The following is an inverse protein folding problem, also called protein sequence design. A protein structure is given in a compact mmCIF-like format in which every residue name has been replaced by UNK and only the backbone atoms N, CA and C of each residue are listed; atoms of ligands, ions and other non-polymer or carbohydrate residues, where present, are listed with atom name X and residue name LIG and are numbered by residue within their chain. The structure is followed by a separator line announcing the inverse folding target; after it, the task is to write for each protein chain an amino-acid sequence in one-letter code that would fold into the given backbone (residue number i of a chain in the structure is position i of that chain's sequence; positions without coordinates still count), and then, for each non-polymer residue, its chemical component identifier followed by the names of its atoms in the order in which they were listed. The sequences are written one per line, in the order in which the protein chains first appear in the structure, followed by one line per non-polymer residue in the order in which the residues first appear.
data_IF_512258808328
#
_entry.id   IF_512258808328
#
_cell.length_a   1.000
_cell.length_b   1.000
_cell.length_c   1.000
_cell.angle_alpha   90.00
_cell.angle_beta   90.00
_cell.angle_gamma   90.00
#
_symmetry.space_group_name_H-M   'P 1'
#
loop_
_entity.id
_entity.type
_entity.pdbx_description
1 polymer ?
#
# COMPACT_ATOMS: atom_id res chain seq x y z
N UNK A 1 22.09 -8.97 2.75
CA UNK A 1 21.52 -8.99 4.39
C UNK A 1 19.92 -8.12 3.84
N UNK A 2 19.06 -8.72 4.53
CA UNK A 2 17.60 -7.57 4.93
C UNK A 2 18.21 -7.42 6.35
N UNK A 3 17.89 -6.15 6.81
CA UNK A 3 18.88 -5.69 8.08
C UNK A 3 17.86 -5.84 9.03
N UNK A 4 16.37 -5.91 9.32
CA UNK A 4 15.22 -5.83 9.46
C UNK A 4 14.77 -7.51 9.24
N UNK A 5 15.27 -8.46 8.62
CA UNK A 5 14.45 -9.85 8.81
C UNK A 5 15.43 -11.13 9.65
N UNK A 6 14.72 -12.25 10.26
CA UNK A 6 15.47 -12.75 10.58
C UNK A 6 16.70 -13.61 9.74
N UNK A 7 18.08 -13.77 10.56
CA UNK A 7 19.07 -14.66 9.44
C UNK A 7 18.07 -15.44 8.55
N UNK A 8 18.85 -15.72 7.12
CA UNK A 8 18.50 -16.88 6.27
C UNK A 8 17.02 -16.01 5.54
N UNK A 9 16.49 -15.82 6.20
CA UNK A 9 15.50 -15.29 5.16
C UNK A 9 15.53 -14.51 4.23
N UNK A 10 14.56 -14.70 3.09
CA UNK A 10 14.29 -13.67 1.83
C UNK A 10 13.43 -12.91 1.53
N UNK A 11 13.08 -12.40 0.77
CA UNK A 11 11.89 -11.19 0.41
C UNK A 11 10.66 -11.98 0.35
N UNK A 12 10.33 -13.01 0.59
CA UNK A 12 8.84 -14.04 1.01
C UNK A 12 8.73 -14.01 2.19
N UNK A 13 9.57 -13.52 3.14
CA UNK A 13 9.13 -13.34 4.33
C UNK A 13 8.10 -12.46 4.83
N UNK A 14 7.02 -13.10 5.57
CA UNK A 14 5.76 -12.23 5.57
C UNK A 14 5.58 -10.47 5.91
N UNK A 15 6.94 -10.20 7.05
CA UNK A 15 7.18 -8.87 6.74
C UNK A 15 7.51 -8.00 5.66
N UNK A 16 7.72 -8.67 4.92
CA UNK A 16 7.97 -8.16 3.53
C UNK A 16 6.93 -8.27 2.43
N UNK A 17 6.06 -9.26 2.15
CA UNK A 17 5.66 -10.08 1.38
C UNK A 17 4.54 -10.70 1.76
N UNK A 18 3.11 -9.64 2.63
CA UNK A 18 2.50 -10.72 2.52
C UNK A 18 1.32 -10.35 1.58
N UNK A 19 1.58 -10.66 0.50
CA UNK A 19 1.17 -10.88 -0.64
C UNK A 19 1.37 -12.21 -1.39
N UNK A 20 2.29 -12.90 -0.79
CA UNK A 20 3.38 -13.94 -1.48
C UNK A 20 3.47 -15.17 -1.05
N UNK A 21 3.82 -16.31 -0.93
CA UNK A 21 3.75 -17.36 -1.23
C UNK A 21 3.06 -17.80 0.48
N UNK A 22 4.04 -17.31 1.53
CA UNK A 22 3.50 -17.05 3.14
C UNK A 22 2.54 -16.16 3.15
N UNK A 23 1.95 -16.04 2.46
CA UNK A 23 0.85 -15.04 2.44
C UNK A 23 -0.11 -15.62 3.80
N UNK A 24 -0.64 -14.89 4.72
CA UNK A 24 -1.74 -15.30 6.03
C UNK A 24 -2.72 -15.00 5.55
N UNK A 25 -4.02 -16.11 6.02
CA UNK A 25 -5.04 -15.53 5.74
C UNK A 25 -5.87 -14.38 6.65
N UNK A 26 -6.35 -13.46 6.29
CA UNK A 26 -6.70 -12.54 7.07
C UNK A 26 -8.58 -12.27 6.83
N UNK A 27 -9.33 -13.13 6.02
CA UNK A 27 -10.67 -13.12 6.18
C UNK A 27 -11.48 -12.68 7.18
N UNK A 28 -10.64 -13.42 7.89
CA UNK A 28 -11.45 -13.31 9.26
C UNK A 28 -11.61 -12.74 11.05
N UNK A 29 -10.50 -11.39 10.12
CA UNK A 29 -10.20 -10.68 11.22
C UNK A 29 -10.72 -9.13 11.04
N UNK A 30 -10.64 -8.39 12.04
CA UNK A 30 -11.42 -7.05 12.18
C UNK A 30 -10.47 -6.37 11.29
N UNK A 31 -10.45 -5.60 10.00
CA UNK A 31 -9.77 -4.91 9.50
C UNK A 31 -10.11 -3.98 9.06
N UNK A 32 -9.19 -2.69 9.54
CA UNK A 32 -9.74 -1.51 9.10
C UNK A 32 -9.84 -0.89 8.05
N UNK A 33 -10.92 -0.31 7.41
CA UNK A 33 -10.89 0.80 6.20
C UNK A 33 -9.59 0.95 5.71
N UNK A 34 -9.24 0.58 4.80
CA UNK A 34 -8.20 1.19 4.13
C UNK A 34 -8.21 1.94 2.65
N UNK A 35 -7.15 3.12 2.53
CA UNK A 35 -6.87 3.98 1.67
C UNK A 35 -4.94 3.49 0.88
N UNK A 36 -5.09 3.10 0.59
CA UNK A 36 -3.77 3.04 -0.61
C UNK A 36 -3.26 3.60 -1.28
N UNK A 37 -2.59 4.45 -1.59
CA UNK A 37 -1.77 6.05 -2.71
C UNK A 37 -0.61 5.29 -3.27
N UNK A 38 -0.98 5.28 -4.28
CA UNK A 38 0.46 4.60 -4.96
C UNK A 38 0.79 5.95 -6.35
N UNK A 39 1.90 6.27 -6.59
CA UNK A 39 2.61 7.12 -7.34
C UNK A 39 2.94 6.18 -8.53
N UNK A 40 2.62 6.72 -10.19
CA UNK A 40 2.53 6.06 -11.45
C UNK A 40 4.66 5.73 -11.62
N UNK A 41 5.74 6.37 -10.87
CA UNK A 41 6.92 5.98 -10.87
C UNK A 41 7.35 6.07 -9.72
N UNK A 42 6.85 5.20 -8.64
CA UNK A 42 7.28 4.57 -7.72
C UNK A 42 7.60 3.24 -8.16
N UNK A 43 9.05 3.01 -7.64
CA UNK A 43 9.68 1.56 -8.09
C UNK A 43 8.67 0.03 -7.78
N UNK A 44 7.63 0.56 -6.81
CA UNK A 44 7.15 -0.40 -5.83
C UNK A 44 5.66 -0.41 -6.40
N UNK A 45 5.19 0.11 -7.32
CA UNK A 45 3.85 0.48 -7.52
C UNK A 45 3.25 -0.73 -7.91
N UNK A 46 4.04 -1.62 -8.88
CA UNK A 46 3.05 -3.15 -8.81
C UNK A 46 2.71 -4.13 -7.46
N UNK A 47 3.98 -3.79 -6.61
CA UNK A 47 3.68 -4.23 -5.10
C UNK A 47 2.38 -3.66 -4.26
N UNK A 48 2.29 -2.90 -4.28
CA UNK A 48 1.54 -1.48 -3.77
C UNK A 48 0.32 -2.12 -4.50
N UNK A 49 -0.27 -2.07 -5.80
CA UNK A 49 -1.51 -2.65 -6.18
C UNK A 49 -1.86 -4.07 -6.05
N UNK A 50 -0.77 -4.88 -5.88
CA UNK A 50 -1.05 -6.75 -5.30
C UNK A 50 -1.54 -6.63 -3.86
N UNK A 51 -0.77 -5.20 -2.54
CA UNK A 51 -0.99 -5.65 -1.90
C UNK A 51 -2.62 -4.98 -1.62
N UNK A 52 -3.34 -4.16 -2.33
CA UNK A 52 -4.66 -3.59 -2.78
C UNK A 52 -5.75 -5.23 -3.33
N UNK A 53 -5.00 -5.20 -4.23
CA UNK A 53 -6.01 -6.48 -4.24
C UNK A 53 -5.86 -7.63 -3.39
N UNK A 54 -4.76 -8.31 -2.82
CA UNK A 54 -4.82 -8.98 -1.71
C UNK A 54 -5.51 -8.73 -0.16
N UNK A 55 -5.70 -7.50 -0.29
CA UNK A 55 -6.79 -6.94 0.64
C UNK A 55 -8.24 -6.92 0.18
N UNK A 56 -8.78 -6.71 -0.98
CA UNK A 56 -9.87 -6.80 -1.21
C UNK A 56 -10.39 -8.53 -2.14
N UNK A 57 -9.25 -9.37 -2.13
CA UNK A 57 -9.53 -10.95 -1.95
C UNK A 57 -9.96 -11.42 -0.71
N UNK A 58 -9.05 -10.86 0.15
CA UNK A 58 -9.58 -11.43 1.73
C UNK A 58 -11.01 -10.39 2.03
N UNK A 59 -11.92 -10.09 1.51
CA UNK A 59 -12.83 -9.49 1.77
C UNK A 59 -12.93 -8.03 2.59
N UNK A 60 -11.85 -7.04 2.46
CA UNK A 60 -11.68 -6.07 3.18
C UNK A 60 -12.15 -4.69 2.48
N UNK A 61 -12.67 -3.83 3.15
CA UNK A 61 -12.99 -2.69 2.75
C UNK A 61 -11.59 -1.80 2.51
N UNK A 62 -11.45 -1.77 1.09
CA UNK A 62 -10.10 -0.89 0.55
C UNK A 62 -10.74 -0.28 -0.82
N UNK A 63 -9.94 1.05 -0.85
CA UNK A 63 -10.05 2.44 -1.83
C UNK A 63 -8.69 2.88 -1.99
N UNK A 64 -8.21 2.51 -3.63
CA UNK A 64 -6.79 3.00 -4.11
C UNK A 64 -6.91 4.44 -5.11
N UNK A 65 -5.46 4.90 -4.81
CA UNK A 65 -5.89 6.55 -5.72
C UNK A 65 -4.78 6.64 -6.39
N UNK A 66 -4.67 6.81 -7.71
CA UNK A 66 -3.36 6.50 -8.19
C UNK A 66 -3.00 8.14 -8.34
N UNK A 67 -1.88 8.32 -8.71
CA UNK A 67 -1.06 9.24 -8.94
C UNK A 67 -0.17 9.21 -10.20
N UNK A 68 -0.64 8.76 -11.42
CA UNK A 68 0.07 8.16 -12.59
C UNK A 68 1.67 9.18 -12.88
N UNK A 69 1.97 10.84 -12.31
CA UNK A 69 2.91 11.31 -12.79
C UNK A 69 3.71 11.61 -11.41
N UNK A 70 3.31 10.37 -10.24
CA UNK A 70 3.97 11.16 -8.79
C UNK A 70 5.10 10.04 -8.72
N UNK A 71 6.35 10.95 -7.91
CA UNK A 71 7.18 9.85 -7.93
C UNK A 71 6.86 9.09 -6.31
N UNK A 72 8.13 8.42 -5.72
CA UNK A 72 8.07 8.24 -4.62
C UNK A 72 8.07 9.32 -3.73
N UNK A 73 7.41 9.06 -2.75
CA UNK A 73 7.09 10.21 -1.37
C UNK A 73 6.38 11.41 -2.04
N UNK A 74 6.29 11.53 -2.86
CA UNK A 74 5.41 12.88 -3.74
C UNK A 74 4.42 13.70 -2.47
N UNK A 75 3.85 12.99 -1.49
CA UNK A 75 2.96 13.45 -0.57
C UNK A 75 3.45 14.05 0.61
N UNK A 76 5.08 13.88 0.50
CA UNK A 76 6.28 14.57 1.98
C UNK A 76 6.58 15.45 1.13
N UNK A 77 6.42 16.37 0.23
CA UNK A 77 7.16 17.02 -1.08
C UNK A 77 6.18 18.34 -1.22
N UNK A 78 5.92 19.43 -0.59
CA UNK A 78 5.04 20.32 -0.90
C UNK A 78 4.95 20.58 -2.52
N UNK A 79 6.28 21.08 -2.83
CA UNK A 79 6.31 20.98 -4.64
C UNK A 79 5.98 20.29 -5.90
N UNK A 80 5.66 19.05 -5.43
CA UNK A 80 5.29 18.19 -6.51
C UNK A 80 4.05 17.15 -6.33
N UNK A 81 3.15 17.65 -4.99
CA UNK A 81 1.94 17.18 -4.85
C UNK A 81 1.32 17.23 -5.90
N UNK A 82 0.69 16.00 -6.25
CA UNK A 82 -0.77 16.12 -7.57
C UNK A 82 -1.94 16.96 -6.79
N UNK A 83 -2.81 17.65 -7.71
CA UNK A 83 -4.00 17.81 -7.71
C UNK A 83 -5.10 16.29 -8.00
N UNK A 84 -5.97 15.99 -7.28
CA UNK A 84 -6.63 16.35 -6.35
C UNK A 84 -5.12 16.01 -5.12
N UNK A 85 -4.87 17.14 -3.76
CA UNK A 85 -4.10 17.00 -2.70
C UNK A 85 -4.74 15.32 -1.98
N UNK A 86 -3.67 14.41 -2.00
CA UNK A 86 -3.34 13.22 -1.36
C UNK A 86 -4.14 13.62 0.19
N UNK A 87 -3.51 14.58 0.98
CA UNK A 87 -4.43 15.17 2.20
C UNK A 87 -5.73 15.34 1.92
N UNK A 88 -6.10 16.05 1.28
CA UNK A 88 -7.54 15.79 0.78
C UNK A 88 -8.65 14.95 0.70
N UNK A 89 -7.97 13.96 0.02
CA UNK A 89 -8.30 12.40 -0.30
C UNK A 89 -8.24 11.87 1.45
N UNK A 90 -7.55 11.92 1.88
CA UNK A 90 -7.07 11.11 3.20
C UNK A 90 -8.10 12.38 3.42
N UNK A 91 -8.66 13.44 4.29
CA UNK A 91 -9.52 13.71 4.72
C UNK A 91 -10.87 12.96 4.46
N UNK A 92 -11.03 12.84 3.15
CA UNK A 92 -12.46 12.68 2.55
C UNK A 92 -12.65 11.41 2.82
N UNK A 93 -11.55 10.44 3.26
CA UNK A 93 -11.71 8.76 3.59
C UNK A 93 -11.50 8.50 5.25
N UNK A 94 -11.78 9.43 5.65
CA UNK A 94 -11.59 9.49 7.46
C UNK A 94 -12.94 9.97 7.80
N UNK A 95 -13.65 10.74 6.86
CA UNK A 95 -14.43 11.47 7.57
C UNK A 95 -15.97 10.98 6.98
N UNK A 96 -15.88 9.66 5.83
CA UNK A 96 -17.11 9.08 6.24
C UNK A 96 -16.65 7.81 6.49
#
# INVERSE_FOLDING_TARGET
MFAFLPDGSNRDHEAANVTGPNAVDISGLDYPSTLVFVGGFDPLLDWQKRYYQWLKKSGKEAKIIEYPNSIHAFYGIARIQPAPFPSQRFRCFCVN
#
